data_IF_479170653159
#
_entry.id   IF_479170653159
#
_cell.length_a   1.000
_cell.length_b   1.000
_cell.length_c   1.000
_cell.angle_alpha   90.00
_cell.angle_beta   90.00
_cell.angle_gamma   90.00
#
_symmetry.space_group_name_H-M   'P 1'
#
loop_
_entity.id
_entity.type
_entity.pdbx_description
1 polymer ?
#
# COMPACT_ATOMS: atom_id res chain seq x y z
N UNK A 1 6.59 3.15 -13.52
CA UNK A 1 5.38 3.62 -14.45
C UNK A 1 5.10 4.86 -14.43
N UNK A 2 4.72 5.70 -13.45
CA UNK A 2 4.42 7.07 -13.21
C UNK A 2 5.06 8.11 -14.26
N UNK A 3 6.30 8.01 -14.83
CA UNK A 3 6.75 8.59 -15.84
C UNK A 3 6.15 8.37 -17.49
N UNK A 4 6.09 7.40 -17.17
CA UNK A 4 5.59 6.75 -18.90
C UNK A 4 4.76 7.72 -19.17
N UNK A 5 3.65 7.70 -18.06
CA UNK A 5 2.05 8.03 -18.04
C UNK A 5 1.99 9.41 -18.45
N UNK A 6 3.55 10.25 -18.27
CA UNK A 6 3.13 11.50 -18.87
C UNK A 6 3.99 12.00 -19.86
N UNK A 7 4.64 10.92 -20.83
CA UNK A 7 5.07 10.77 -21.93
C UNK A 7 3.70 11.60 -22.99
N UNK A 8 4.55 12.55 -23.99
CA UNK A 8 3.37 12.59 -25.00
C UNK A 8 2.61 11.70 -25.55
N UNK A 9 2.98 10.55 -26.18
CA UNK A 9 3.12 9.21 -26.67
C UNK A 9 1.63 9.09 -26.28
N UNK A 10 1.50 9.15 -24.95
CA UNK A 10 0.57 8.35 -23.93
C UNK A 10 -0.90 9.34 -24.01
N UNK A 11 -0.70 10.67 -24.08
CA UNK A 11 -1.62 11.46 -23.98
C UNK A 11 -2.25 11.51 -25.54
N UNK A 12 -1.48 11.40 -26.94
CA UNK A 12 -1.90 11.15 -27.95
C UNK A 12 -2.48 10.01 -28.32
N UNK A 13 -2.37 9.15 -27.51
CA UNK A 13 -2.74 7.45 -27.83
C UNK A 13 -4.28 7.44 -27.10
N UNK A 14 -4.42 9.14 -26.31
CA UNK A 14 -5.90 8.89 -25.69
C UNK A 14 -6.95 9.71 -26.61
N UNK A 15 -6.16 10.22 -27.43
CA UNK A 15 -6.89 11.27 -28.25
C UNK A 15 -7.02 10.45 -29.43
N UNK A 16 -6.51 9.54 -29.83
CA UNK A 16 -6.87 8.43 -31.09
C UNK A 16 -8.24 7.72 -31.00
N UNK A 17 -8.65 8.84 -30.06
CA UNK A 17 -10.22 7.26 -30.64
C UNK A 17 -10.79 7.75 -31.33
N UNK A 18 -10.54 6.01 -32.20
CA UNK A 18 -11.15 5.90 -33.62
C UNK A 18 -12.17 6.76 -34.20
N UNK A 19 -12.12 7.17 -35.27
CA UNK A 19 -13.75 7.61 -35.79
C UNK A 19 -14.21 6.00 -36.25
N UNK A 20 -15.39 5.55 -35.87
CA UNK A 20 -16.23 3.89 -35.69
C UNK A 20 -16.10 3.90 -34.43
N UNK A 21 -15.29 4.01 -33.34
CA UNK A 21 -15.60 3.39 -32.29
C UNK A 21 -17.09 2.89 -31.46
N UNK A 22 -17.53 1.56 -31.49
CA UNK A 22 -18.85 1.20 -30.90
C UNK A 22 -18.66 2.05 -29.25
N UNK A 23 -19.60 2.84 -29.12
CA UNK A 23 -20.30 3.33 -27.83
C UNK A 23 -19.78 2.35 -26.86
N UNK A 24 -18.95 2.66 -26.15
CA UNK A 24 -18.65 1.94 -24.37
C UNK A 24 -19.96 1.30 -23.97
N UNK A 25 -20.08 -0.17 -24.31
CA UNK A 25 -21.32 -0.53 -23.56
C UNK A 25 -21.56 -0.14 -22.00
N UNK A 26 -22.82 0.23 -21.64
CA UNK A 26 -23.14 -0.17 -20.37
C UNK A 26 -22.77 -0.85 -19.36
N UNK A 27 -21.41 -0.73 -18.68
CA UNK A 27 -21.15 -2.01 -17.61
C UNK A 27 -21.92 -3.03 -16.93
N UNK A 28 -22.36 -3.87 -17.13
CA UNK A 28 -23.27 -5.49 -16.43
C UNK A 28 -22.84 -4.72 -14.61
N UNK A 29 -23.64 -4.85 -13.94
CA UNK A 29 -23.30 -4.97 -12.15
C UNK A 29 -22.03 -5.95 -12.16
N UNK A 30 -22.18 -7.16 -12.41
CA UNK A 30 -20.92 -8.10 -12.69
C UNK A 30 -19.31 -7.17 -12.85
N UNK A 31 -18.95 -6.29 -13.92
CA UNK A 31 -18.42 -5.36 -14.32
C UNK A 31 -18.25 -4.56 -13.53
N UNK A 32 -18.81 -4.01 -12.84
CA UNK A 32 -18.50 -2.84 -12.14
C UNK A 32 -18.00 -3.08 -10.86
N UNK A 33 -18.86 -4.28 -10.32
CA UNK A 33 -18.30 -5.58 -8.84
C UNK A 33 -16.77 -5.60 -9.02
N UNK A 34 -16.27 -6.33 -10.43
CA UNK A 34 -15.03 -6.66 -10.78
C UNK A 34 -14.02 -5.46 -10.67
N UNK A 35 -14.16 -4.37 -11.40
CA UNK A 35 -14.02 -3.08 -11.35
C UNK A 35 -13.37 -2.70 -10.00
N UNK A 36 -14.18 -2.30 -8.92
CA UNK A 36 -14.21 -2.34 -7.74
C UNK A 36 -13.31 -3.03 -6.95
N UNK A 37 -12.66 -4.29 -7.29
CA UNK A 37 -12.38 -5.74 -6.73
C UNK A 37 -10.71 -5.16 -7.10
N UNK A 38 -11.08 -5.04 -8.44
CA UNK A 38 -9.31 -4.77 -9.18
C UNK A 38 -8.64 -3.35 -8.66
N UNK A 39 -9.57 -2.41 -8.32
CA UNK A 39 -8.88 -1.41 -8.19
C UNK A 39 -8.39 -1.32 -6.62
N UNK A 40 -9.50 -2.13 -5.09
CA UNK A 40 -8.93 -2.65 -3.96
C UNK A 40 -7.28 -3.10 -3.94
N UNK A 41 -7.56 -4.15 -5.28
CA UNK A 41 -6.51 -5.15 -5.50
C UNK A 41 -4.80 -4.65 -5.39
N UNK A 42 -5.41 -3.97 -6.26
CA UNK A 42 -4.22 -3.18 -7.16
C UNK A 42 -3.16 -1.95 -6.29
N UNK A 43 -4.59 -1.77 -5.92
CA UNK A 43 -3.95 -0.25 -4.71
C UNK A 43 -3.10 -1.09 -3.63
N UNK A 44 -3.47 -2.12 -2.91
CA UNK A 44 -2.45 -2.90 -2.03
C UNK A 44 -1.54 -3.99 -2.85
N UNK A 45 -1.00 -3.59 -4.29
CA UNK A 45 -0.17 -4.30 -4.80
C UNK A 45 -0.20 -5.79 -4.61
N UNK A 46 -1.50 -6.34 -4.53
CA UNK A 46 -1.69 -8.09 -4.25
C UNK A 46 -2.11 -8.71 -5.52
N UNK A 47 -1.37 -10.10 -5.58
CA UNK A 47 -1.65 -10.93 -5.69
C UNK A 47 -3.48 -11.49 -5.86
N UNK A 48 -4.09 -11.90 -6.62
CA UNK A 48 -5.38 -12.50 -6.91
C UNK A 48 -5.55 -13.34 -5.51
N UNK A 49 -4.40 -14.62 -5.52
CA UNK A 49 -4.85 -15.63 -4.58
C UNK A 49 -4.70 -14.83 -3.41
N UNK A 50 -3.79 -13.80 -2.98
CA UNK A 50 -3.82 -13.31 -1.52
C UNK A 50 -4.71 -12.51 -1.28
N UNK A 51 -5.23 -11.62 -2.43
CA UNK A 51 -6.30 -10.92 -2.14
C UNK A 51 -8.23 -11.91 -2.02
N UNK A 52 -7.90 -13.10 -2.65
CA UNK A 52 -8.70 -14.18 -2.42
C UNK A 52 -8.65 -14.52 -0.87
N UNK A 53 -7.53 -15.01 -0.52
CA UNK A 53 -7.45 -15.33 0.96
C UNK A 53 -8.12 -14.51 2.00
N UNK A 54 -7.38 -12.97 1.86
CA UNK A 54 -8.07 -11.85 2.63
C UNK A 54 -9.67 -11.89 2.98
N UNK A 55 -10.44 -11.98 1.62
CA UNK A 55 -11.60 -12.21 1.47
C UNK A 55 -12.47 -13.09 2.57
N UNK A 56 -11.96 -14.46 1.92
CA UNK A 56 -12.30 -15.48 2.64
C UNK A 56 -12.27 -15.67 4.17
N UNK A 57 -11.11 -14.89 4.66
CA UNK A 57 -10.96 -14.37 5.86
C UNK A 57 -12.01 -13.57 6.75
N UNK A 58 -12.20 -12.54 6.10
CA UNK A 58 -12.62 -11.61 6.21
C UNK A 58 -14.26 -11.94 6.16
N UNK A 59 -14.56 -12.87 5.65
CA UNK A 59 -16.42 -13.47 5.12
C UNK A 59 -16.68 -14.18 6.30
N UNK A 60 -15.52 -15.55 6.88
CA UNK A 60 -15.31 -16.56 7.69
C UNK A 60 -15.12 -15.66 9.46
N UNK A 61 -15.11 -14.48 9.37
CA UNK A 61 -15.06 -13.81 10.88
C UNK A 61 -16.52 -13.00 11.03
N UNK A 62 -17.27 -14.23 12.43
CA UNK A 62 -18.59 -13.17 12.72
C UNK A 62 -18.15 -12.32 13.59
N UNK A 63 -19.45 -11.52 13.38
CA UNK A 63 -19.77 -10.38 14.27
C UNK A 63 -19.56 -9.49 13.91
N UNK A 64 -18.50 -9.50 12.55
CA UNK A 64 -18.30 -7.90 12.12
C UNK A 64 -18.42 -7.58 10.38
N UNK A 65 -19.07 -6.90 10.12
CA UNK A 65 -19.55 -6.23 8.46
C UNK A 65 -18.01 -7.31 7.68
N UNK A 66 -18.20 -7.76 6.73
CA UNK A 66 -16.71 -8.16 5.85
C UNK A 66 -15.76 -7.42 5.25
N UNK A 67 -16.69 -6.09 4.65
CA UNK A 67 -15.98 -4.58 4.27
C UNK A 67 -14.74 -4.46 5.36
N UNK A 68 -15.51 -4.06 6.76
CA UNK A 68 -14.93 -3.28 7.34
C UNK A 68 -13.57 -4.43 7.98
N UNK A 69 -13.59 -5.90 8.51
CA UNK A 69 -12.77 -6.66 8.48
C UNK A 69 -11.70 -6.41 7.12
N UNK A 70 -12.11 -7.02 5.95
CA UNK A 70 -11.34 -6.82 5.07
C UNK A 70 -10.11 -5.78 5.17
N UNK A 71 -10.62 -4.47 5.27
CA UNK A 71 -10.30 -3.16 5.33
C UNK A 71 -9.21 -3.02 6.38
N UNK A 72 -9.81 -3.63 7.63
CA UNK A 72 -8.44 -3.72 8.74
C UNK A 72 -7.66 -4.64 8.44
N UNK A 73 -8.16 -6.01 8.11
CA UNK A 73 -7.09 -6.97 7.74
C UNK A 73 -6.12 -6.52 6.54
N UNK A 74 -6.04 -5.62 5.54
CA UNK A 74 -5.21 -5.30 4.13
C UNK A 74 -4.35 -3.79 4.87
N UNK A 75 -5.13 -3.16 6.00
CA UNK A 75 -4.30 -1.84 6.63
C UNK A 75 -3.28 -2.24 7.50
N UNK A 76 -3.40 -3.08 8.51
CA UNK A 76 -2.71 -3.81 9.21
C UNK A 76 -1.61 -4.34 8.79
N UNK A 77 -1.74 -4.43 7.16
CA UNK A 77 -0.31 -5.13 7.13
C UNK A 77 1.28 -4.70 6.87
N UNK A 78 2.40 -4.70 7.25
CA UNK A 78 3.46 -4.22 7.48
C UNK A 78 4.02 -3.42 6.41
N UNK A 79 3.83 -3.53 4.91
CA UNK A 79 4.09 -3.19 4.10
C UNK A 79 3.54 -2.09 3.84
N UNK A 80 2.05 -1.64 4.31
CA UNK A 80 1.24 -0.77 4.03
C UNK A 80 1.14 0.33 4.97
N UNK A 81 1.65 -0.74 6.40
CA UNK A 81 2.21 0.62 8.00
C UNK A 81 3.43 1.64 7.32
N UNK A 82 4.32 0.45 6.91
CA UNK A 82 5.39 1.41 6.08
C UNK A 82 4.78 2.36 5.22
N UNK A 83 4.19 2.54 4.38
CA UNK A 83 3.78 3.41 3.34
C UNK A 83 2.91 4.63 4.33
N UNK A 84 2.11 3.83 4.93
CA UNK A 84 1.51 4.87 5.80
C UNK A 84 2.35 5.88 6.88
N UNK A 85 2.92 5.70 7.49
CA UNK A 85 4.12 6.22 8.20
C UNK A 85 4.66 6.86 7.02
N UNK A 86 4.87 7.21 5.82
CA UNK A 86 5.23 8.03 5.26
C UNK A 86 7.17 7.59 5.31
N UNK A 87 7.17 6.65 5.21
CA UNK A 87 8.69 5.80 5.21
C UNK A 87 9.17 5.32 3.74
N UNK A 88 7.85 5.04 2.70
CA UNK A 88 8.12 5.02 1.37
C UNK A 88 7.46 6.23 0.81
N UNK A 89 7.70 6.21 -0.50
CA UNK A 89 6.76 7.25 -1.46
C UNK A 89 5.75 6.05 -2.20
N UNK A 90 5.89 4.83 -2.30
CA UNK A 90 4.84 3.67 -2.66
C UNK A 90 5.02 2.93 -1.83
N UNK A 91 3.63 1.52 -2.09
CA UNK A 91 3.15 0.52 -0.87
C UNK A 91 4.84 -0.45 -1.63
N UNK A 92 4.57 -0.47 -3.43
CA UNK A 92 5.39 -1.29 -3.87
C UNK A 92 7.09 -1.41 -3.33
N UNK A 93 7.51 0.06 -2.88
CA UNK A 93 8.56 0.60 -2.59
C UNK A 93 8.90 -0.24 -0.95
N UNK A 94 7.87 0.43 -0.21
CA UNK A 94 7.50 0.11 1.50
C UNK A 94 7.60 -1.67 1.20
N UNK A 95 6.99 -2.15 0.25
CA UNK A 95 7.03 -4.08 0.66
C UNK A 95 9.19 -4.40 0.11
N UNK A 96 9.46 -3.48 -0.81
CA UNK A 96 11.03 -3.79 -0.97
C UNK A 96 11.96 -3.47 0.16
N UNK A 97 11.21 -2.37 1.28
CA UNK A 97 12.25 -2.12 2.23
C UNK A 97 12.20 -2.93 3.66
N UNK A 98 10.81 -4.04 3.61
CA UNK A 98 10.20 -4.68 4.55
C UNK A 98 11.08 -5.85 4.19
N UNK A 99 11.34 -6.32 2.66
CA UNK A 99 11.68 -7.56 2.17
C UNK A 99 12.98 -7.66 2.43
N UNK A 100 13.98 -6.24 2.24
CA UNK A 100 15.34 -6.60 2.15
C UNK A 100 15.51 -6.20 3.61
N UNK A 101 14.42 -6.04 4.95
CA UNK A 101 14.72 -6.08 6.22
C UNK A 101 15.70 -4.61 6.93
N UNK A 102 15.05 -3.17 6.15
CA UNK A 102 15.55 -2.25 6.37
C UNK A 102 14.64 -1.44 7.59
N UNK A 103 13.30 -2.53 7.85
CA UNK A 103 12.55 -2.78 8.65
C UNK A 103 12.56 -3.25 9.94
N UNK A 104 12.52 -3.14 11.03
CA UNK A 104 12.36 -3.61 12.90
C UNK A 104 11.02 -3.78 13.12
N UNK A 105 10.26 -4.04 13.98
CA UNK A 105 9.65 -4.36 14.51
C UNK A 105 9.64 -5.11 16.17
N UNK A 106 9.04 -4.45 16.87
CA UNK A 106 9.51 -4.47 18.32
C UNK A 106 11.23 -4.40 18.73
N UNK A 107 11.96 -3.92 18.07
CA UNK A 107 13.48 -4.04 17.85
C UNK A 107 14.29 -5.43 17.29
N UNK A 108 12.97 -6.41 16.65
CA UNK A 108 13.51 -7.06 15.67
C UNK A 108 13.34 -7.21 14.07
N UNK A 109 14.52 -7.44 13.52
CA UNK A 109 14.33 -7.50 12.03
C UNK A 109 13.58 -8.37 11.60
N UNK A 110 12.27 -7.56 10.42
CA UNK A 110 11.34 -8.31 9.80
C UNK A 110 11.17 -8.26 7.83
N UNK A 111 11.20 -9.31 7.53
CA UNK A 111 11.38 -9.56 6.36
C UNK A 111 9.83 -9.87 5.59
N UNK A 112 9.09 -10.02 6.09
CA UNK A 112 7.90 -10.64 5.89
C UNK A 112 6.50 -9.08 5.64
N UNK A 113 6.54 -8.98 4.62
CA UNK A 113 5.88 -7.72 4.06
C UNK A 113 4.25 -7.78 4.76
N UNK A 114 3.54 -9.27 4.28
CA UNK A 114 2.23 -10.03 4.85
C UNK A 114 2.05 -9.43 6.24
N UNK A 115 3.33 -9.44 7.35
CA UNK A 115 3.13 -9.30 9.02
C UNK A 115 2.18 -8.51 9.08
N UNK A 116 1.27 -8.58 10.35
CA UNK A 116 -0.18 -7.95 10.44
C UNK A 116 0.74 -7.00 11.93
N UNK A 117 0.53 -6.04 11.84
CA UNK A 117 0.43 -5.50 12.67
C UNK A 117 -0.29 -5.50 13.89
N UNK A 118 -0.30 -4.71 15.27
CA UNK A 118 -1.47 -5.11 15.94
C UNK A 118 -0.78 -3.75 16.60
N UNK A 119 -1.87 -3.27 17.35
CA UNK A 119 -2.02 -1.76 18.29
C UNK A 119 -1.18 -2.11 19.92
N UNK A 120 0.23 -1.02 19.65
CA UNK A 120 1.35 -1.49 20.65
C UNK A 120 2.45 -1.69 19.64
N UNK A 121 2.59 -2.42 19.09
CA UNK A 121 3.68 -2.77 17.94
C UNK A 121 4.52 -1.26 18.05
N UNK A 122 6.19 -1.53 17.71
CA UNK A 122 6.68 -0.21 17.73
C UNK A 122 7.47 -0.77 16.73
N UNK A 123 7.30 0.20 15.36
CA UNK A 123 8.25 0.21 14.02
C UNK A 123 9.71 0.99 14.15
N UNK A 124 10.50 0.32 13.52
CA UNK A 124 11.48 1.73 13.64
C UNK A 124 12.17 0.85 12.28
N UNK A 125 13.40 2.32 11.83
CA UNK A 125 14.21 1.89 10.73
C UNK A 125 15.21 1.31 11.42
N UNK A 126 15.78 0.01 10.25
CA UNK A 126 17.02 -0.62 10.99
C UNK A 126 18.23 0.40 11.55
N UNK A 127 18.90 0.69 12.24
CA UNK A 127 20.58 1.64 12.36
C UNK A 127 21.21 1.73 10.94
N UNK A 128 21.77 0.32 10.96
CA UNK A 128 23.03 0.36 9.98
C UNK A 128 22.40 0.56 8.19
N UNK A 129 21.06 1.08 8.10
CA UNK A 129 20.46 1.16 7.00
C UNK A 129 20.03 2.63 6.73
N UNK A 130 19.82 3.38 8.01
CA UNK A 130 19.70 4.86 8.31
C UNK A 130 20.68 5.57 7.12
N UNK A 131 21.84 5.32 7.16
CA UNK A 131 22.74 6.04 6.21
C UNK A 131 23.02 5.59 5.23
N UNK A 132 22.07 5.00 4.33
CA UNK A 132 21.53 4.86 2.71
C UNK A 132 20.87 5.65 2.26
N UNK A 133 20.92 5.97 0.87
CA UNK A 133 20.64 6.73 0.33
C UNK A 133 19.16 6.62 0.17
N UNK A 134 18.46 5.47 0.68
CA UNK A 134 17.09 4.85 0.58
C UNK A 134 16.28 5.91 1.37
N UNK A 135 17.10 6.53 2.72
CA UNK A 135 16.40 7.27 3.85
C UNK A 135 17.07 8.92 3.20
N UNK A 136 17.56 9.16 2.65
CA UNK A 136 17.67 10.61 2.47
C UNK A 136 16.83 11.67 2.09
N UNK A 137 16.44 12.07 2.52
CA UNK A 137 15.25 13.31 2.61
C UNK A 137 14.20 12.97 3.52
N UNK A 138 14.32 11.85 4.02
CA UNK A 138 13.20 11.32 4.88
C UNK A 138 12.67 12.39 5.78
N UNK A 139 13.66 12.93 6.78
CA UNK A 139 12.86 13.73 7.74
C UNK A 139 12.49 14.95 7.13
N UNK A 140 12.40 15.30 5.68
CA UNK A 140 11.71 16.39 5.39
C UNK A 140 10.74 16.19 4.96
N UNK A 141 10.35 15.03 4.17
CA UNK A 141 9.08 14.08 3.78
C UNK A 141 7.97 13.95 4.80
N UNK A 142 8.47 13.42 6.22
CA UNK A 142 7.56 12.91 7.53
C UNK A 142 6.88 14.38 7.86
N UNK A 143 7.75 15.66 7.73
CA UNK A 143 6.88 16.71 8.02
C UNK A 143 5.81 16.86 6.96
N UNK A 144 5.84 16.91 5.70
CA UNK A 144 4.79 17.06 5.00
C UNK A 144 3.61 16.33 4.44
N UNK A 145 4.17 14.98 5.52
CA UNK A 145 3.16 14.01 5.08
C UNK A 145 1.77 13.73 6.63
N UNK A 146 1.03 14.28 6.26
CA UNK A 146 -0.26 13.62 6.81
C UNK A 146 -0.83 12.33 7.65
N UNK A 147 0.10 12.51 8.50
CA UNK A 147 -0.06 10.95 9.14
C UNK A 147 -1.81 10.53 9.86
N UNK A 148 -1.95 9.17 9.64
CA UNK A 148 -3.32 8.47 9.94
C UNK A 148 -3.35 8.73 11.46
N UNK A 149 -4.62 9.42 12.25
CA UNK A 149 -4.72 9.63 13.29
C UNK A 149 -3.74 8.52 14.16
N UNK A 150 -4.14 7.30 14.56
CA UNK A 150 -3.95 6.17 15.09
C UNK A 150 -2.47 5.49 14.86
N UNK A 151 -1.76 6.36 14.46
CA UNK A 151 -0.11 6.21 14.59
C UNK A 151 0.17 7.40 15.25
N UNK A 152 1.29 7.10 16.59
CA UNK A 152 1.97 8.53 16.71
C UNK A 152 3.38 8.13 16.49
N UNK A 153 4.23 9.03 15.31
CA UNK A 153 5.37 8.89 14.86
C UNK A 153 6.43 9.63 16.11
N UNK A 154 7.47 9.03 16.19
CA UNK A 154 8.52 9.95 16.59
C UNK A 154 9.12 10.22 15.59
N UNK A 155 9.52 11.27 15.11
CA UNK A 155 10.24 11.82 14.02
C UNK A 155 11.66 11.79 14.87
N UNK A 156 12.05 12.08 16.06
CA UNK A 156 13.26 12.30 16.64
C UNK A 156 14.37 10.61 16.46
N UNK A 157 13.34 9.38 16.58
CA UNK A 157 13.92 8.14 16.77
C UNK A 157 13.39 7.24 15.78
N UNK A 158 12.72 7.96 14.56
CA UNK A 158 12.21 7.79 13.38
C UNK A 158 11.65 6.03 13.65
N UNK A 159 10.69 6.34 14.43
CA UNK A 159 9.56 4.92 15.14
C UNK A 159 8.48 6.01 15.25
N UNK A 160 7.40 4.49 15.06
CA UNK A 160 6.42 4.73 15.87
C UNK A 160 5.65 3.40 16.14
#
# INVERSE_FOLDING_TARGET
>A
MYDKCQTAKFSVASVKGGFGGKRPKAMSEFGTQFIEKQKVRFSYGLSEKQFSNYVKKATSTHGVMPSKKLYELLESRLDNVVYKMGLAVTRRFARQLVSHGHIMVNGRRSNIASRRMKVGDVIAIRPGSMSTKLFEGLAERLKTITVPTWFKLDTDKLTA
#
